data_IF_528949633293
#
_entry.id   IF_528949633293
#
_cell.length_a   1.000
_cell.length_b   1.000
_cell.length_c   1.000
_cell.angle_alpha   90.00
_cell.angle_beta   90.00
_cell.angle_gamma   90.00
#
_symmetry.space_group_name_H-M   'P 1'
#
loop_
_entity.id
_entity.type
_entity.pdbx_description
1 polymer ?
#
# COMPACT_ATOMS: atom_id res chain seq x y z
N UNK A 1 9.59 -32.82 -48.02
CA UNK A 1 8.80 -32.89 -48.42
C UNK A 1 7.78 -31.75 -48.80
N UNK A 2 7.84 -31.20 -49.97
CA UNK A 2 7.16 -30.74 -50.89
C UNK A 2 5.58 -30.54 -50.68
N UNK A 3 4.64 -29.19 -51.11
CA UNK A 3 3.89 -29.02 -51.54
C UNK A 3 2.87 -29.10 -50.48
N UNK A 4 1.47 -28.65 -50.06
CA UNK A 4 0.86 -27.43 -51.50
C UNK A 4 -0.08 -26.44 -51.00
N UNK A 5 -0.31 -25.53 -50.92
CA UNK A 5 -1.64 -24.44 -50.82
C UNK A 5 -2.54 -25.07 -51.61
N UNK A 6 -3.42 -24.11 -50.85
CA UNK A 6 -4.96 -23.40 -51.46
C UNK A 6 -5.66 -22.67 -50.23
N UNK A 7 -6.10 -20.76 -50.11
CA UNK A 7 -6.60 -20.45 -50.87
C UNK A 7 -8.11 -20.79 -50.89
N UNK A 8 -9.05 -20.18 -50.15
CA UNK A 8 -9.23 -18.31 -50.20
C UNK A 8 -10.82 -18.21 -49.99
N UNK A 9 -11.34 -17.58 -49.04
CA UNK A 9 -12.38 -16.48 -48.70
C UNK A 9 -13.85 -16.83 -48.19
N UNK A 10 -14.39 -16.46 -47.26
CA UNK A 10 -15.46 -15.71 -47.59
C UNK A 10 -15.81 -14.72 -45.93
N UNK A 11 -16.18 -13.70 -46.18
CA UNK A 11 -16.89 -12.80 -45.17
C UNK A 11 -18.43 -13.20 -45.56
N UNK A 12 -19.43 -13.38 -44.13
CA UNK A 12 -20.78 -13.27 -44.39
C UNK A 12 -21.41 -13.86 -43.01
N UNK A 13 -21.72 -13.84 -41.97
CA UNK A 13 -23.14 -12.30 -41.80
C UNK A 13 -23.90 -13.50 -40.65
N UNK A 14 -23.80 -12.97 -39.36
CA UNK A 14 -24.98 -13.42 -38.55
C UNK A 14 -26.20 -12.36 -38.47
N UNK A 15 -26.97 -13.01 -39.38
CA UNK A 15 -28.66 -12.60 -39.55
C UNK A 15 -29.53 -12.85 -38.16
N UNK A 16 -29.50 -11.79 -37.26
CA UNK A 16 -30.59 -11.51 -36.21
C UNK A 16 -30.83 -9.98 -36.19
N UNK A 17 -31.93 -9.18 -36.59
CA UNK A 17 -33.11 -8.38 -36.77
C UNK A 17 -34.69 -9.61 -36.62
N UNK A 18 -35.74 -8.87 -36.09
CA UNK A 18 -35.63 -7.77 -35.28
C UNK A 18 -36.63 -8.12 -33.54
N UNK A 19 -36.62 -7.69 -32.62
CA UNK A 19 -37.39 -6.36 -32.54
C UNK A 19 -37.48 -5.90 -31.31
N UNK A 20 -37.01 -4.36 -30.90
CA UNK A 20 -37.49 -3.65 -29.73
C UNK A 20 -36.96 -2.62 -29.75
N UNK A 21 -37.18 -1.59 -30.54
CA UNK A 21 -36.76 -0.04 -30.62
C UNK A 21 -36.53 0.78 -28.80
N UNK A 22 -34.99 1.41 -29.05
CA UNK A 22 -35.41 2.44 -27.66
C UNK A 22 -34.52 2.04 -26.34
N UNK A 23 -33.16 1.21 -26.43
CA UNK A 23 -32.31 1.14 -25.46
C UNK A 23 -30.66 1.15 -26.28
N UNK A 24 -30.64 1.15 -27.21
CA UNK A 24 -29.49 1.07 -27.64
C UNK A 24 -28.58 2.82 -28.68
N UNK A 25 -27.65 3.31 -27.21
CA UNK A 25 -27.24 3.99 -28.02
C UNK A 25 -26.71 4.60 -26.87
N UNK A 26 -25.74 3.16 -25.61
CA UNK A 26 -24.63 3.76 -25.05
C UNK A 26 -23.69 3.08 -25.70
N UNK A 27 -22.55 4.21 -25.70
CA UNK A 27 -21.66 3.85 -27.33
C UNK A 27 -20.71 3.63 -25.94
N UNK A 28 -19.27 2.62 -26.29
CA UNK A 28 -18.39 1.83 -25.73
C UNK A 28 -17.13 2.75 -24.79
N UNK A 29 -17.66 4.29 -25.26
CA UNK A 29 -16.91 5.18 -24.27
C UNK A 29 -17.29 4.98 -22.78
N UNK A 30 -18.59 4.71 -22.45
CA UNK A 30 -18.86 4.78 -21.51
C UNK A 30 -18.43 4.00 -20.50
N UNK A 31 -18.56 2.31 -20.75
CA UNK A 31 -17.37 1.13 -20.51
C UNK A 31 -15.85 1.62 -20.28
N UNK A 32 -15.31 2.05 -21.39
CA UNK A 32 -13.69 2.56 -21.58
C UNK A 32 -13.08 3.22 -19.84
N UNK A 33 -14.50 4.36 -20.04
CA UNK A 33 -13.94 5.14 -18.65
C UNK A 33 -14.99 4.70 -17.32
N UNK A 34 -14.69 3.64 -17.15
CA UNK A 34 -15.53 2.87 -16.19
C UNK A 34 -16.67 3.11 -15.96
N UNK A 35 -17.47 4.10 -16.32
CA UNK A 35 -19.14 3.73 -16.14
C UNK A 35 -19.85 2.95 -16.58
N UNK A 36 -20.43 1.89 -15.73
CA UNK A 36 -21.66 0.95 -16.73
C UNK A 36 -22.70 2.04 -16.48
N UNK A 37 -23.72 1.45 -17.42
CA UNK A 37 -24.66 2.46 -17.31
C UNK A 37 -25.63 1.64 -16.54
N UNK A 38 -26.21 2.09 -15.28
CA UNK A 38 -27.41 1.31 -14.56
C UNK A 38 -28.13 0.51 -15.53
N UNK A 39 -28.60 0.33 -16.53
CA UNK A 39 -29.30 -0.15 -17.05
C UNK A 39 -29.13 -1.80 -17.55
N UNK A 40 -28.04 -2.30 -16.59
CA UNK A 40 -27.80 -3.83 -16.62
C UNK A 40 -29.05 -3.97 -15.50
N UNK A 41 -29.97 -4.39 -15.94
CA UNK A 41 -31.64 -5.08 -15.68
C UNK A 41 -30.83 -6.26 -14.87
N UNK A 42 -30.58 -6.29 -13.46
CA UNK A 42 -30.43 -7.61 -12.57
C UNK A 42 -31.89 -7.68 -12.94
N UNK A 43 -32.31 -9.24 -13.45
CA UNK A 43 -33.96 -9.70 -13.55
C UNK A 43 -33.94 -10.04 -11.78
N UNK A 44 -34.91 -9.20 -11.20
CA UNK A 44 -35.34 -9.38 -9.64
C UNK A 44 -36.60 -9.82 -10.13
N UNK A 45 -37.19 -10.11 -9.17
CA UNK A 45 -38.33 -10.63 -9.46
C UNK A 45 -39.25 -9.06 -9.53
N UNK A 46 -40.23 -8.76 -10.45
CA UNK A 46 -41.24 -7.92 -10.55
C UNK A 46 -42.37 -7.36 -9.58
N UNK A 47 -41.61 -6.56 -8.41
CA UNK A 47 -42.31 -5.63 -7.47
C UNK A 47 -42.81 -4.43 -9.03
N UNK A 48 -44.04 -4.33 -8.77
CA UNK A 48 -45.07 -3.58 -9.49
C UNK A 48 -44.19 -2.19 -9.50
N UNK A 49 -44.36 -1.66 -10.78
CA UNK A 49 -43.28 -0.38 -10.43
C UNK A 49 -44.41 0.97 -9.94
N UNK A 50 -44.32 1.30 -9.07
CA UNK A 50 -45.02 1.99 -8.30
C UNK A 50 -44.83 3.65 -8.25
N UNK A 51 -43.72 3.74 -9.56
CA UNK A 51 -42.92 5.43 -9.70
C UNK A 51 -44.13 5.82 -10.59
N UNK A 52 -44.60 7.47 -10.47
CA UNK A 52 -45.12 8.18 -10.93
C UNK A 52 -44.64 8.66 -12.55
N UNK A 53 -45.76 7.97 -13.62
CA UNK A 53 -45.41 8.04 -14.71
C UNK A 53 -45.57 9.17 -15.47
N UNK A 54 -44.51 10.76 -15.24
CA UNK A 54 -44.36 11.59 -15.64
C UNK A 54 -44.69 11.43 -17.40
N UNK A 55 -46.07 12.50 -17.91
CA UNK A 55 -46.45 12.66 -19.51
C UNK A 55 -45.18 13.45 -19.82
N UNK A 56 -44.13 12.94 -20.46
CA UNK A 56 -43.33 13.67 -21.07
C UNK A 56 -43.56 13.68 -22.83
N UNK A 57 -43.03 15.00 -23.17
CA UNK A 57 -43.32 15.23 -24.28
C UNK A 57 -42.55 14.13 -25.36
N UNK A 58 -43.34 14.57 -26.91
CA UNK A 58 -42.88 13.67 -27.89
C UNK A 58 -41.13 14.12 -28.47
N UNK A 59 -40.78 13.01 -29.13
CA UNK A 59 -38.96 13.62 -29.37
C UNK A 59 -40.25 13.92 -30.90
N UNK A 60 -39.36 14.69 -31.67
CA UNK A 60 -39.85 14.93 -33.16
C UNK A 60 -38.77 14.51 -33.72
N UNK A 61 -38.99 13.65 -34.85
CA UNK A 61 -38.41 13.37 -36.31
C UNK A 61 -37.14 14.17 -36.80
N UNK A 62 -37.69 14.67 -37.29
CA UNK A 62 -36.41 16.20 -37.46
C UNK A 62 -35.45 16.84 -36.09
N UNK A 63 -35.81 16.54 -34.98
CA UNK A 63 -35.08 17.15 -33.89
C UNK A 63 -33.99 15.44 -33.38
N UNK A 64 -34.80 14.62 -33.70
CA UNK A 64 -34.07 13.19 -33.55
C UNK A 64 -33.01 13.22 -34.91
N UNK A 65 -33.24 12.78 -35.97
CA UNK A 65 -32.38 13.10 -36.91
C UNK A 65 -31.03 14.11 -36.82
N UNK A 66 -31.54 15.34 -36.29
CA UNK A 66 -30.42 16.21 -35.80
C UNK A 66 -29.60 16.07 -35.12
N UNK A 67 -30.09 15.21 -33.53
CA UNK A 67 -29.34 15.17 -33.03
C UNK A 67 -28.24 13.73 -33.09
N UNK A 68 -28.76 12.70 -33.36
CA UNK A 68 -28.07 12.07 -34.20
C UNK A 68 -26.69 12.33 -35.58
N UNK A 69 -27.24 13.28 -35.71
CA UNK A 69 -26.21 14.10 -36.99
C UNK A 69 -25.17 14.47 -35.55
N UNK A 70 -26.00 15.52 -34.54
CA UNK A 70 -24.33 15.91 -33.99
C UNK A 70 -23.37 14.56 -33.33
N UNK A 71 -24.31 13.82 -32.48
CA UNK A 71 -23.95 12.10 -32.43
C UNK A 71 -22.72 11.72 -32.88
N UNK A 72 -22.99 11.87 -34.34
CA UNK A 72 -22.50 11.09 -35.28
C UNK A 72 -21.32 11.84 -35.41
N UNK A 73 -21.42 13.19 -35.30
CA UNK A 73 -20.36 13.96 -35.45
C UNK A 73 -18.86 14.06 -34.03
N UNK A 74 -19.45 13.58 -32.78
CA UNK A 74 -19.10 13.39 -31.81
C UNK A 74 -18.33 12.43 -31.60
N UNK A 75 -18.80 11.26 -32.11
CA UNK A 75 -18.27 9.63 -32.12
C UNK A 75 -17.45 9.84 -33.05
N UNK A 76 -17.05 10.41 -33.89
CA UNK A 76 -15.79 11.00 -35.24
C UNK A 76 -15.08 12.02 -34.68
N UNK A 77 -15.25 12.17 -33.15
CA UNK A 77 -14.54 13.30 -32.39
C UNK A 77 -14.15 14.56 -33.35
N UNK A 78 -15.11 15.01 -34.20
CA UNK A 78 -15.49 16.35 -34.68
C UNK A 78 -16.34 17.29 -33.46
N UNK A 79 -15.94 17.29 -32.48
CA UNK A 79 -16.39 17.81 -31.26
C UNK A 79 -17.10 19.26 -31.55
N UNK A 80 -16.22 19.81 -32.03
CA UNK A 80 -16.70 21.63 -32.65
C UNK A 80 -17.95 21.35 -34.02
N UNK A 81 -17.90 20.24 -35.02
CA UNK A 81 -19.07 19.86 -35.70
C UNK A 81 -20.51 19.81 -34.61
N UNK A 82 -19.86 18.83 -33.82
CA UNK A 82 -21.19 18.66 -33.29
C UNK A 82 -22.18 19.37 -32.11
N UNK A 83 -20.80 20.39 -31.44
CA UNK A 83 -21.35 21.44 -30.75
C UNK A 83 -22.08 22.49 -31.86
N UNK A 84 -21.57 23.14 -32.52
CA UNK A 84 -21.76 23.65 -33.56
C UNK A 84 -23.72 23.53 -34.67
N UNK A 85 -23.49 21.76 -34.34
CA UNK A 85 -25.39 21.57 -34.93
C UNK A 85 -26.20 21.96 -33.49
N UNK A 86 -25.60 21.61 -32.26
CA UNK A 86 -26.67 21.96 -31.21
C UNK A 86 -26.81 23.04 -30.97
N UNK A 87 -25.56 24.27 -31.38
CA UNK A 87 -25.91 25.53 -31.24
C UNK A 87 -27.34 26.50 -32.26
N UNK A 88 -27.91 25.80 -33.41
CA UNK A 88 -28.18 25.50 -34.34
C UNK A 88 -29.60 25.19 -34.11
N UNK A 89 -29.77 24.07 -33.09
CA UNK A 89 -31.00 23.52 -32.63
C UNK A 89 -31.57 24.37 -31.73
N UNK A 90 -30.67 24.71 -30.75
CA UNK A 90 -31.06 25.87 -29.63
C UNK A 90 -31.66 27.63 -29.87
N UNK A 91 -30.96 27.83 -30.95
CA UNK A 91 -31.04 28.80 -31.99
C UNK A 91 -32.29 29.05 -32.68
N UNK A 92 -33.00 27.93 -32.77
CA UNK A 92 -33.86 27.77 -33.22
C UNK A 92 -35.87 28.11 -32.50
N UNK A 93 -35.80 29.24 -33.13
CA UNK A 93 -37.12 29.88 -32.63
C UNK A 93 -38.22 29.04 -33.41
N UNK A 94 -40.08 29.63 -32.76
CA UNK A 94 -40.90 29.53 -33.22
C UNK A 94 -41.35 28.57 -33.13
N UNK A 95 -42.16 27.80 -34.57
CA UNK A 95 -42.32 26.68 -34.53
C UNK A 95 -41.05 25.35 -34.04
N UNK A 96 -40.28 25.75 -34.52
CA UNK A 96 -38.17 25.15 -34.42
C UNK A 96 -38.16 24.69 -33.49
N UNK A 97 -38.64 25.91 -31.94
CA UNK A 97 -38.54 25.72 -30.77
C UNK A 97 -38.33 24.08 -30.01
N UNK A 98 -37.51 23.62 -29.64
CA UNK A 98 -37.26 22.72 -28.93
C UNK A 98 -38.22 22.25 -27.80
N UNK A 99 -39.20 21.41 -27.44
CA UNK A 99 -39.65 21.35 -26.13
C UNK A 99 -38.39 20.91 -25.03
N UNK A 100 -39.35 20.66 -23.95
CA UNK A 100 -38.17 19.98 -22.84
C UNK A 100 -37.61 19.00 -22.65
N UNK A 101 -38.26 18.05 -23.58
CA UNK A 101 -37.55 16.65 -23.72
C UNK A 101 -36.62 16.60 -24.67
N UNK A 102 -36.59 17.22 -25.80
CA UNK A 102 -36.13 17.20 -26.61
C UNK A 102 -34.47 18.81 -26.23
N UNK A 103 -35.30 19.54 -25.64
CA UNK A 103 -34.20 20.27 -25.02
C UNK A 103 -32.85 19.87 -23.72
N UNK A 104 -33.81 18.30 -23.14
CA UNK A 104 -32.95 17.62 -22.23
C UNK A 104 -32.12 17.32 -22.90
N UNK A 105 -32.29 16.04 -24.38
CA UNK A 105 -31.48 15.17 -25.25
C UNK A 105 -30.59 16.05 -25.44
N UNK A 106 -30.68 17.76 -25.89
CA UNK A 106 -29.57 18.21 -27.02
C UNK A 106 -28.40 18.31 -25.59
N UNK A 107 -29.22 19.38 -23.95
CA UNK A 107 -28.14 19.47 -23.24
C UNK A 107 -27.45 18.06 -23.01
N UNK A 108 -27.93 16.94 -22.59
CA UNK A 108 -27.01 15.44 -22.10
C UNK A 108 -26.45 15.21 -23.44
N UNK A 109 -26.38 15.63 -25.00
CA UNK A 109 -24.83 15.72 -25.71
C UNK A 109 -24.05 16.86 -25.46
N UNK A 110 -24.38 17.70 -25.23
CA UNK A 110 -23.61 18.70 -24.46
C UNK A 110 -22.87 18.45 -23.51
N UNK A 111 -23.47 17.94 -22.21
CA UNK A 111 -22.37 17.47 -21.58
C UNK A 111 -21.35 16.20 -21.93
N UNK A 112 -21.58 15.32 -22.86
CA UNK A 112 -20.91 14.44 -23.17
C UNK A 112 -19.69 14.69 -24.28
N UNK A 113 -20.00 15.89 -25.03
CA UNK A 113 -19.24 16.53 -25.92
C UNK A 113 -17.97 17.43 -24.62
N UNK A 114 -18.36 18.23 -23.71
CA UNK A 114 -17.54 19.06 -22.58
C UNK A 114 -16.89 17.87 -21.55
N UNK A 115 -17.92 16.52 -21.37
CA UNK A 115 -16.84 15.90 -20.77
C UNK A 115 -15.70 15.01 -21.44
N UNK A 116 -16.26 14.77 -22.68
CA UNK A 116 -15.00 14.27 -23.13
C UNK A 116 -13.85 15.20 -23.95
N UNK A 117 -13.95 16.54 -23.58
CA UNK A 117 -13.10 17.59 -23.90
C UNK A 117 -12.45 17.69 -22.06
N UNK A 118 -12.65 17.03 -21.44
CA UNK A 118 -12.18 16.95 -20.03
C UNK A 118 -12.85 18.38 -19.37
N UNK A 119 -13.76 19.17 -20.21
CA UNK A 119 -14.20 20.63 -19.54
C UNK A 119 -15.55 19.53 -18.39
N UNK A 120 -15.01 19.39 -17.16
CA UNK A 120 -16.01 19.18 -16.17
C UNK A 120 -17.53 20.00 -15.88
N UNK A 121 -16.69 21.52 -15.79
CA UNK A 121 -17.14 23.06 -14.80
C UNK A 121 -18.40 22.97 -16.26
N UNK A 122 -17.97 22.69 -17.79
CA UNK A 122 -19.05 23.50 -18.96
C UNK A 122 -19.86 21.46 -18.92
N UNK A 123 -19.56 20.79 -18.65
CA UNK A 123 -20.05 19.18 -18.42
C UNK A 123 -21.56 19.28 -17.59
N UNK A 124 -20.78 19.93 -16.38
CA UNK A 124 -21.67 19.93 -15.08
C UNK A 124 -23.12 20.57 -15.30
N UNK A 125 -22.74 22.27 -16.07
CA UNK A 125 -23.26 23.21 -15.99
C UNK A 125 -24.82 22.70 -17.12
N UNK A 126 -24.29 21.64 -18.10
CA UNK A 126 -25.13 20.91 -19.11
C UNK A 126 -25.88 19.91 -18.56
N UNK A 127 -25.78 19.52 -17.70
CA UNK A 127 -25.83 18.60 -17.17
C UNK A 127 -27.43 19.08 -16.04
N UNK A 128 -26.96 19.94 -15.36
CA UNK A 128 -28.05 20.86 -14.83
C UNK A 128 -29.03 21.54 -15.14
N UNK A 129 -28.71 21.35 -16.63
CA UNK A 129 -29.49 21.93 -17.37
C UNK A 129 -30.69 21.10 -18.13
N UNK A 130 -30.17 20.17 -18.41
CA UNK A 130 -30.95 18.63 -18.13
C UNK A 130 -31.77 18.50 -17.25
N UNK A 131 -31.85 18.61 -15.84
CA UNK A 131 -32.52 18.08 -14.56
C UNK A 131 -33.19 19.13 -14.42
N UNK A 132 -33.00 20.91 -14.95
CA UNK A 132 -33.76 21.93 -14.69
C UNK A 132 -35.12 22.22 -15.57
N UNK A 133 -35.20 21.00 -17.03
CA UNK A 133 -36.45 20.75 -18.06
C UNK A 133 -37.62 20.13 -17.32
N UNK A 134 -38.70 20.71 -17.46
CA UNK A 134 -39.98 19.81 -16.83
C UNK A 134 -40.33 19.15 -17.72
N UNK A 135 -40.95 18.11 -17.07
CA UNK A 135 -41.65 16.28 -17.19
C UNK A 135 -40.72 15.65 -18.26
N UNK A 136 -39.39 15.78 -18.42
CA UNK A 136 -38.39 14.92 -18.23
C UNK A 136 -38.71 13.32 -17.87
N UNK A 137 -38.18 12.50 -18.69
CA UNK A 137 -38.52 11.01 -17.96
C UNK A 137 -37.80 10.71 -16.50
N UNK A 138 -38.08 10.65 -15.64
CA UNK A 138 -37.84 10.16 -14.34
C UNK A 138 -36.80 9.57 -14.37
N UNK A 139 -36.31 8.20 -14.70
CA UNK A 139 -35.38 7.72 -15.17
C UNK A 139 -33.34 8.21 -15.44
N UNK A 140 -33.97 9.49 -16.79
CA UNK A 140 -33.28 10.18 -17.13
C UNK A 140 -33.34 11.19 -16.11
N UNK A 141 -34.46 12.08 -15.02
CA UNK A 141 -33.41 12.80 -13.78
C UNK A 141 -32.70 12.09 -13.07
N UNK A 142 -33.45 10.97 -12.99
CA UNK A 142 -32.59 9.93 -11.78
C UNK A 142 -31.20 9.74 -12.36
N UNK A 143 -30.74 9.39 -13.22
CA UNK A 143 -29.34 9.08 -13.80
C UNK A 143 -28.62 10.06 -14.17
N UNK A 144 -29.19 11.48 -14.39
CA UNK A 144 -28.57 12.77 -14.90
C UNK A 144 -28.40 13.33 -13.45
N UNK A 145 -28.85 12.90 -12.11
CA UNK A 145 -28.61 13.66 -10.81
C UNK A 145 -27.63 13.00 -10.13
N UNK A 146 -26.87 11.46 -10.41
CA UNK A 146 -26.00 10.80 -10.14
C UNK A 146 -24.67 11.08 -11.20
N UNK A 147 -24.70 11.29 -12.37
CA UNK A 147 -23.71 11.92 -12.94
C UNK A 147 -22.97 13.69 -12.31
N UNK A 148 -24.07 14.45 -11.85
CA UNK A 148 -23.96 15.28 -11.30
C UNK A 148 -23.07 15.28 -10.15
N UNK A 149 -23.65 14.61 -9.38
CA UNK A 149 -22.77 14.05 -8.31
C UNK A 149 -21.77 13.35 -8.44
N UNK A 150 -21.31 12.36 -9.48
CA UNK A 150 -20.18 12.20 -9.79
C UNK A 150 -19.39 13.37 -10.00
N UNK A 151 -19.90 14.21 -10.86
CA UNK A 151 -19.33 15.31 -11.43
C UNK A 151 -18.57 16.43 -10.82
N UNK A 152 -18.92 16.15 -9.68
CA UNK A 152 -19.46 17.43 -8.22
C UNK A 152 -17.39 16.48 -7.69
N UNK A 153 -17.51 15.12 -7.27
CA UNK A 153 -16.65 14.08 -6.94
C UNK A 153 -14.82 14.24 -7.73
N UNK A 154 -15.34 14.57 -8.99
CA UNK A 154 -14.59 14.50 -10.06
C UNK A 154 -13.86 16.09 -10.21
N UNK A 155 -14.71 17.06 -9.94
CA UNK A 155 -13.83 18.11 -9.40
C UNK A 155 -13.69 18.63 -8.00
N UNK A 156 -13.53 17.30 -7.08
CA UNK A 156 -13.19 17.49 -5.70
C UNK A 156 -14.10 18.41 -4.91
N UNK A 157 -15.04 18.84 -5.45
CA UNK A 157 -16.50 19.55 -5.23
C UNK A 157 -16.87 19.12 -4.03
N UNK A 158 -16.07 18.06 -3.06
CA UNK A 158 -16.87 16.75 -1.77
C UNK A 158 -18.17 17.59 -1.22
N UNK A 159 -18.06 18.49 -0.93
CA UNK A 159 -19.59 18.81 -0.45
C UNK A 159 -20.69 18.87 -1.14
N UNK A 160 -20.60 19.77 -2.40
CA UNK A 160 -21.59 19.57 -3.45
C UNK A 160 -21.68 18.40 -3.88
N UNK A 161 -21.27 17.50 -3.84
CA UNK A 161 -21.04 15.99 -4.17
C UNK A 161 -21.42 14.98 -3.48
N UNK A 162 -21.60 15.38 -2.28
CA UNK A 162 -21.86 14.63 -0.93
C UNK A 162 -23.61 15.14 -1.45
N UNK A 163 -23.81 16.44 -1.05
CA UNK A 163 -25.21 17.22 -1.04
C UNK A 163 -26.29 16.27 -2.76
N UNK A 164 -25.98 16.57 -3.23
CA UNK A 164 -26.08 16.05 -5.01
C UNK A 164 -26.42 14.67 -5.03
N UNK A 165 -25.60 13.30 -4.45
CA UNK A 165 -25.97 12.39 -4.06
C UNK A 165 -26.51 12.23 -3.17
N UNK A 166 -26.92 12.56 -2.00
CA UNK A 166 -28.02 12.67 -1.12
C UNK A 166 -29.32 13.19 -1.69
N UNK A 167 -29.52 13.79 -2.30
CA UNK A 167 -30.61 14.29 -3.51
C UNK A 167 -31.05 13.18 -4.47
N UNK A 168 -29.98 12.31 -4.85
CA UNK A 168 -30.41 10.91 -5.47
C UNK A 168 -30.79 9.89 -4.78
N UNK A 169 -30.08 10.06 -3.52
CA UNK A 169 -30.67 8.49 -2.70
C UNK A 169 -32.21 9.17 -1.91
N UNK A 170 -32.29 10.09 -2.06
CA UNK A 170 -34.24 10.59 -1.77
C UNK A 170 -35.35 10.09 -3.10
N UNK A 171 -34.69 9.89 -4.07
CA UNK A 171 -35.27 9.83 -5.29
C UNK A 171 -35.15 8.15 -5.81
N UNK A 172 -34.17 7.37 -5.52
CA UNK A 172 -33.96 5.80 -5.43
C UNK A 172 -34.27 4.83 -4.54
N UNK A 173 -35.17 3.87 -4.81
CA UNK A 173 -36.15 3.18 -3.43
C UNK A 173 -34.86 1.81 -3.91
N UNK A 174 -34.28 1.37 -4.47
CA UNK A 174 -33.41 0.42 -4.49
C UNK A 174 -31.64 1.26 -5.24
N UNK A 175 -30.83 1.62 -3.96
CA UNK A 175 -29.52 2.73 -4.67
C UNK A 175 -28.83 1.49 -4.16
N UNK A 176 -27.76 1.12 -5.36
CA UNK A 176 -26.92 0.28 -5.78
C UNK A 176 -25.91 0.43 -4.65
N UNK A 177 -25.04 -0.45 -4.59
CA UNK A 177 -23.74 -0.44 -3.38
C UNK A 177 -22.98 0.43 -3.87
N UNK A 178 -22.53 0.59 -5.17
CA UNK A 178 -21.19 1.64 -5.66
C UNK A 178 -21.80 3.09 -5.47
N UNK A 179 -22.81 3.04 -5.16
CA UNK A 179 -23.65 4.87 -4.70
C UNK A 179 -23.32 4.92 -3.59
N UNK A 180 -23.31 3.82 -2.38
CA UNK A 180 -23.10 3.85 -0.80
C UNK A 180 -21.39 3.66 -0.58
N UNK A 181 -20.54 3.22 -1.58
CA UNK A 181 -19.22 3.45 -1.81
C UNK A 181 -18.83 5.17 -2.17
N UNK A 182 -19.46 6.12 -2.86
CA UNK A 182 -19.09 7.07 -3.64
C UNK A 182 -19.81 7.87 -2.43
N UNK A 183 -20.39 8.20 -1.63
CA UNK A 183 -21.03 8.63 -0.54
C UNK A 183 -20.04 8.64 0.65
N UNK A 184 -19.10 7.52 0.95
CA UNK A 184 -18.29 7.32 1.57
C UNK A 184 -17.34 7.73 1.37
N UNK A 185 -16.51 7.50 0.00
CA UNK A 185 -15.56 8.56 -0.33
C UNK A 185 -15.59 10.03 -0.47
N UNK A 186 -16.79 10.35 -0.42
CA UNK A 186 -16.96 11.75 -0.13
C UNK A 186 -17.09 12.24 1.24
N UNK A 187 -17.39 11.53 2.25
CA UNK A 187 -17.30 11.89 3.39
C UNK A 187 -15.70 11.44 4.01
N UNK A 188 -15.34 10.62 3.62
CA UNK A 188 -13.86 10.40 3.90
C UNK A 188 -13.00 11.49 3.63
N UNK A 189 -12.86 12.60 2.17
CA UNK A 189 -12.17 13.44 1.78
C UNK A 189 -12.80 14.53 2.93
N UNK A 190 -13.80 14.99 3.13
CA UNK A 190 -14.31 16.02 4.74
C UNK A 190 -14.02 15.50 6.11
N UNK A 191 -13.05 14.51 6.06
CA UNK A 191 -12.48 13.52 7.40
C UNK A 191 -14.05 13.34 8.42
N UNK A 192 -14.87 13.52 7.67
CA UNK A 192 -16.04 12.68 8.60
C UNK A 192 -16.17 10.94 8.41
N UNK A 193 -14.70 10.27 9.16
CA UNK A 193 -14.51 9.21 9.28
C UNK A 193 -16.21 7.99 9.75
N UNK A 194 -16.68 8.68 10.55
CA UNK A 194 -17.77 7.83 10.66
C UNK A 194 -18.95 7.85 9.79
N UNK A 195 -19.17 8.96 8.99
CA UNK A 195 -20.23 8.60 7.93
C UNK A 195 -19.44 7.70 6.67
N UNK A 196 -18.25 8.05 6.50
CA UNK A 196 -17.28 7.37 5.80
C UNK A 196 -17.77 5.36 5.81
N UNK A 197 -17.34 5.52 6.94
CA UNK A 197 -17.39 4.24 7.70
C UNK A 197 -18.63 3.26 7.54
N UNK A 198 -20.04 3.93 8.05
CA UNK A 198 -21.04 3.56 7.66
C UNK A 198 -21.23 3.28 6.27
N UNK A 199 -21.04 4.00 5.93
CA UNK A 199 -21.38 4.09 3.81
C UNK A 199 -20.90 2.78 3.56
N UNK A 200 -19.61 2.42 3.68
CA UNK A 200 -18.46 1.26 3.38
C UNK A 200 -19.03 0.44 3.68
N UNK A 201 -19.28 0.12 4.84
CA UNK A 201 -20.05 -0.88 5.46
C UNK A 201 -21.49 -1.27 4.86
N UNK A 202 -22.08 -0.49 4.65
CA UNK A 202 -23.49 -0.16 3.80
C UNK A 202 -23.40 -1.53 2.27
N UNK A 203 -22.67 -0.77 1.80
CA UNK A 203 -21.82 -1.04 0.30
C UNK A 203 -21.53 -2.68 0.40
N UNK A 204 -20.49 -2.92 1.68
CA UNK A 204 -20.14 -4.77 1.87
C UNK A 204 -21.46 -5.06 2.67
N UNK A 205 -22.39 -4.92 2.92
CA UNK A 205 -23.37 -6.07 3.57
C UNK A 205 -24.27 -5.90 2.67
N UNK A 206 -24.52 -5.06 1.17
CA UNK A 206 -25.37 -5.33 0.49
C UNK A 206 -24.89 -6.39 -0.76
N UNK A 207 -23.39 -6.49 -0.50
CA UNK A 207 -22.85 -7.77 -1.32
C UNK A 207 -23.12 -9.46 -0.52
N UNK A 208 -22.91 -9.13 0.73
CA UNK A 208 -22.25 -10.37 1.68
C UNK A 208 -24.08 -11.01 1.55
N UNK A 209 -25.10 -10.25 1.54
CA UNK A 209 -26.49 -10.73 2.04
C UNK A 209 -26.72 -11.21 0.45
N UNK A 210 -26.01 -10.99 -0.15
CA UNK A 210 -26.38 -11.84 -2.04
C UNK A 210 -25.59 -12.46 -2.24
N UNK A 211 -24.58 -13.20 -1.17
CA UNK A 211 -23.79 -13.99 -1.21
C UNK A 211 -22.34 -14.04 -2.63
N UNK A 212 -22.78 -12.64 -2.19
CA UNK A 212 -21.70 -12.07 -3.67
C UNK A 212 -20.17 -11.34 -2.80
N UNK A 213 -19.05 -11.86 -3.09
CA UNK A 213 -17.55 -11.41 -2.81
C UNK A 213 -17.79 -9.60 -3.10
N UNK A 214 -17.71 -8.95 -1.94
CA UNK A 214 -17.23 -7.40 -2.20
C UNK A 214 -16.03 -6.72 -3.10
N UNK A 215 -15.84 -6.08 -3.21
CA UNK A 215 -14.71 -5.36 -4.24
C UNK A 215 -13.64 -5.29 -3.17
N UNK A 216 -12.44 -5.59 -3.84
CA UNK A 216 -11.17 -5.87 -3.07
C UNK A 216 -11.22 -4.01 -2.67
N UNK A 217 -11.39 -3.25 -2.67
CA UNK A 217 -11.09 -1.47 -2.57
C UNK A 217 -12.11 -1.20 -1.29
N UNK A 218 -13.19 -1.97 -1.54
CA UNK A 218 -14.69 -1.75 -0.57
C UNK A 218 -13.52 -1.75 1.04
N UNK A 219 -13.05 -3.16 1.13
CA UNK A 219 -12.21 -3.57 2.23
C UNK A 219 -11.32 -2.65 2.73
N UNK A 220 -10.34 -2.13 1.66
CA UNK A 220 -9.18 -1.30 1.43
C UNK A 220 -9.80 -0.17 2.22
N UNK A 221 -10.55 0.41 1.95
CA UNK A 221 -11.20 1.95 2.19
C UNK A 221 -11.76 1.75 3.92
N UNK A 222 -12.50 0.09 4.20
CA UNK A 222 -13.29 0.25 5.16
C UNK A 222 -12.03 -0.30 6.39
N UNK A 223 -10.90 -0.59 6.00
CA UNK A 223 -9.47 -0.93 7.12
C UNK A 223 -8.51 0.08 6.96
N UNK A 224 -8.78 0.78 6.13
CA UNK A 224 -8.14 2.42 6.72
C UNK A 224 -9.08 3.00 7.57
N UNK A 225 -10.53 3.44 7.40
CA UNK A 225 -11.45 4.04 8.46
C UNK A 225 -11.27 3.35 9.64
N UNK A 226 -11.31 1.91 9.86
CA UNK A 226 -11.11 1.03 11.21
C UNK A 226 -9.93 1.65 11.54
N UNK A 227 -8.81 1.70 11.32
CA UNK A 227 -7.23 2.02 11.49
C UNK A 227 -7.11 3.69 11.92
N UNK A 228 -7.92 4.79 11.10
CA UNK A 228 -8.04 6.24 11.41
C UNK A 228 -8.83 5.77 12.79
N UNK A 229 -9.86 5.65 13.25
CA UNK A 229 -10.53 5.41 14.44
C UNK A 229 -9.99 4.59 15.27
N UNK A 230 -8.67 3.97 15.50
CA UNK A 230 -8.00 2.92 16.31
C UNK A 230 -8.88 1.97 16.64
N UNK A 231 -9.43 1.42 16.25
CA UNK A 231 -10.34 0.36 16.02
C UNK A 231 -9.22 -0.84 15.57
N UNK A 232 -8.07 -1.26 16.24
CA UNK A 232 -7.68 -2.27 15.92
C UNK A 232 -7.93 -3.68 15.48
N UNK A 233 -8.96 -4.22 16.23
CA UNK A 233 -9.49 -5.43 16.21
C UNK A 233 -10.24 -5.29 14.93
N UNK A 234 -11.22 -4.20 14.83
CA UNK A 234 -12.33 -4.21 13.04
C UNK A 234 -10.92 -4.46 12.09
N UNK A 235 -9.71 -3.82 12.04
CA UNK A 235 -8.41 -3.02 10.94
C UNK A 235 -8.17 -4.68 10.81
N UNK A 236 -8.03 -5.90 12.03
CA UNK A 236 -7.18 -6.94 11.93
C UNK A 236 -8.98 -7.87 11.01
N UNK A 237 -9.84 -7.91 11.78
CA UNK A 237 -10.97 -8.49 11.20
C UNK A 237 -10.97 -8.13 9.31
N UNK A 238 -10.93 -7.01 9.21
CA UNK A 238 -10.42 -6.89 7.28
C UNK A 238 -9.27 -6.95 6.77
N UNK A 239 -8.48 -7.24 7.17
CA UNK A 239 -7.07 -7.84 7.22
C UNK A 239 -7.19 -8.70 6.88
N UNK A 240 -7.74 -10.04 7.34
CA UNK A 240 -8.28 -11.84 7.34
C UNK A 240 -9.12 -11.82 6.62
N UNK A 241 -9.85 -11.31 5.74
CA UNK A 241 -11.32 -11.32 4.90
C UNK A 241 -10.35 -10.59 3.69
N UNK A 242 -9.18 -10.05 3.58
CA UNK A 242 -8.40 -9.06 2.92
C UNK A 242 -7.35 -10.58 2.12
N UNK A 243 -6.86 -11.00 3.22
CA UNK A 243 -5.96 -12.66 2.89
C UNK A 243 -6.35 -13.30 2.59
N UNK A 244 -7.82 -13.71 3.07
CA UNK A 244 -8.53 -14.65 2.57
C UNK A 244 -8.65 -14.57 0.99
N UNK A 245 -9.48 -13.56 0.31
CA UNK A 245 -10.19 -13.41 -0.90
C UNK A 245 -9.55 -12.49 -2.02
N UNK A 246 -8.57 -11.94 -1.37
CA UNK A 246 -7.41 -11.05 -2.01
C UNK A 246 -5.66 -10.84 -1.73
N UNK A 247 -5.23 -11.74 -1.72
CA UNK A 247 -3.40 -12.26 -0.82
C UNK A 247 -3.03 -11.40 -1.38
N UNK A 248 -1.96 -10.22 -0.10
CA UNK A 248 -1.07 -9.61 -1.80
C UNK A 248 0.07 -9.68 -0.47
N UNK A 249 1.16 -9.72 -0.55
CA UNK A 249 1.98 -9.24 0.35
C UNK A 249 2.41 -7.68 1.61
N UNK A 250 1.33 -6.79 0.78
CA UNK A 250 0.71 -5.55 1.78
C UNK A 250 -0.14 -6.39 2.28
N UNK A 251 -0.69 -6.84 2.74
CA UNK A 251 -1.66 -7.49 3.93
C UNK A 251 -1.27 -7.87 5.18
N UNK A 252 -0.21 -8.89 4.30
CA UNK A 252 0.80 -9.72 5.41
C UNK A 252 1.52 -9.00 6.16
N UNK A 253 2.09 -7.94 5.66
CA UNK A 253 2.89 -6.91 6.26
C UNK A 253 2.00 -6.44 7.39
N UNK A 254 1.04 -5.26 6.91
CA UNK A 254 -0.10 -4.86 7.91
C UNK A 254 -0.80 -5.76 8.75
N UNK A 255 -1.12 -7.04 8.30
CA UNK A 255 -1.44 -7.61 9.30
C UNK A 255 -0.28 -7.86 10.63
N UNK A 256 0.56 -8.54 10.20
CA UNK A 256 1.74 -8.75 11.16
C UNK A 256 2.22 -7.48 11.97
N UNK A 257 2.01 -5.86 11.58
CA UNK A 257 1.97 -5.18 12.95
C UNK A 257 0.63 -4.85 13.34
N UNK A 258 -0.54 -5.05 12.82
CA UNK A 258 -1.57 -5.13 13.58
C UNK A 258 -1.40 -6.25 14.90
N UNK A 259 -0.66 -7.70 14.55
CA UNK A 259 -0.86 -8.28 15.94
C UNK A 259 0.14 -7.76 16.42
N UNK A 260 1.25 -7.21 16.21
CA UNK A 260 1.92 -6.88 16.97
C UNK A 260 1.65 -5.39 18.23
N UNK A 261 0.67 -4.55 17.51
CA UNK A 261 -0.13 -3.44 18.19
C UNK A 261 -1.32 -4.77 19.53
N UNK A 262 -1.37 -5.43 18.98
CA UNK A 262 -2.01 -6.11 19.57
C UNK A 262 -1.80 -7.39 20.82
N UNK A 263 -0.07 -7.21 20.62
CA UNK A 263 0.49 -7.93 21.36
C UNK A 263 0.65 -9.79 21.04
N UNK A 264 0.26 -9.97 20.04
CA UNK A 264 0.72 -11.04 19.31
C UNK A 264 1.53 -11.92 18.80
N UNK A 265 2.84 -11.64 19.61
CA UNK A 265 3.77 -11.38 19.16
C UNK A 265 3.89 -13.16 18.29
N UNK A 266 3.55 -14.33 18.23
CA UNK A 266 3.43 -15.47 17.66
C UNK A 266 3.34 -15.50 16.40
N UNK A 267 1.66 -14.35 16.02
CA UNK A 267 0.76 -14.47 14.93
C UNK A 267 1.86 -13.24 14.31
N UNK A 268 1.79 -12.49 14.80
CA UNK A 268 3.27 -11.36 14.21
C UNK A 268 3.84 -12.03 13.68
N UNK A 269 4.73 -12.54 14.07
CA UNK A 269 5.78 -13.53 13.32
C UNK A 269 5.33 -14.38 12.47
N UNK A 270 4.32 -14.93 12.58
CA UNK A 270 4.13 -16.21 11.78
C UNK A 270 3.27 -15.30 10.55
N UNK A 271 2.29 -14.07 10.77
CA UNK A 271 2.32 -13.76 9.41
C UNK A 271 3.46 -13.33 8.70
N UNK A 272 4.66 -12.09 8.92
CA UNK A 272 5.76 -11.36 8.42
C UNK A 272 6.56 -12.83 7.85
N UNK A 273 6.96 -14.07 8.83
CA UNK A 273 7.25 -14.93 8.26
C UNK A 273 6.50 -15.50 6.87
N UNK A 274 5.48 -15.95 6.84
CA UNK A 274 4.84 -16.03 5.68
C UNK A 274 5.20 -15.37 4.55
N UNK A 275 5.28 -13.94 4.30
CA UNK A 275 5.37 -13.17 3.47
C UNK A 275 6.77 -13.40 2.89
N UNK A 276 7.79 -13.61 4.37
CA UNK A 276 9.71 -13.70 3.80
C UNK A 276 9.33 -14.93 3.14
N UNK A 277 9.21 -16.41 3.77
CA UNK A 277 9.08 -17.41 2.96
C UNK A 277 8.90 -17.61 1.50
N UNK A 278 7.25 -16.74 1.01
CA UNK A 278 6.89 -16.47 0.42
C UNK A 278 7.55 -15.79 -0.81
N UNK A 279 9.02 -15.08 -0.33
CA UNK A 279 9.94 -13.87 -1.22
C UNK A 279 9.21 -12.49 -1.49
N UNK A 280 8.25 -12.59 -0.58
CA UNK A 280 7.67 -11.12 -0.95
C UNK A 280 8.37 -9.90 -0.48
N UNK A 281 9.18 -10.32 0.80
CA UNK A 281 9.70 -8.85 1.39
C UNK A 281 10.86 -8.63 0.30
N UNK A 282 10.79 -7.74 -0.01
CA UNK A 282 11.50 -6.81 -1.45
C UNK A 282 11.85 -5.64 -1.17
N UNK A 283 11.51 -5.31 0.17
CA UNK A 283 12.43 -4.28 0.84
C UNK A 283 13.48 -4.35 1.94
N UNK A 284 14.46 -3.87 2.07
CA UNK A 284 15.74 -3.96 2.85
C UNK A 284 15.26 -3.65 4.49
N UNK A 285 14.47 -2.62 4.96
CA UNK A 285 13.23 -2.47 5.58
C UNK A 285 12.46 -3.27 6.31
N UNK A 286 11.47 -4.04 5.71
CA UNK A 286 10.63 -5.14 6.04
C UNK A 286 11.85 -6.68 6.07
N UNK A 287 12.78 -6.54 5.35
CA UNK A 287 13.85 -7.74 5.68
C UNK A 287 14.60 -7.47 7.18
N UNK A 288 15.10 -6.27 7.43
CA UNK A 288 15.72 -5.81 8.86
C UNK A 288 14.35 -6.10 9.79
N UNK A 289 13.26 -5.70 9.45
CA UNK A 289 11.87 -5.95 10.80
C UNK A 289 11.39 -7.58 10.92
N UNK A 290 11.92 -8.20 10.07
CA UNK A 290 11.79 -10.11 9.98
C UNK A 290 12.68 -10.27 10.85
N UNK A 291 14.02 -10.29 10.46
CA UNK A 291 15.23 -9.90 11.75
C UNK A 291 14.69 -9.88 12.86
N UNK A 292 14.41 -8.66 13.12
CA UNK A 292 14.17 -8.65 14.89
C UNK A 292 13.20 -9.40 14.81
N UNK A 293 11.98 -9.60 14.54
CA UNK A 293 10.87 -10.48 15.00
C UNK A 293 11.27 -11.58 14.93
N UNK A 294 12.70 -12.00 14.04
CA UNK A 294 13.42 -13.56 14.65
C UNK A 294 13.88 -13.81 16.17
N UNK A 295 14.86 -12.30 16.21
CA UNK A 295 15.55 -12.00 17.45
C UNK A 295 14.61 -12.00 18.65
N UNK A 296 13.70 -11.04 18.69
CA UNK A 296 12.98 -11.23 19.47
C UNK A 296 11.73 -12.60 19.78
N UNK A 297 11.82 -13.59 18.85
CA UNK A 297 11.54 -14.56 19.31
C UNK A 297 12.19 -15.98 20.00
N UNK A 298 13.50 -15.33 20.00
CA UNK A 298 14.79 -16.30 20.36
C UNK A 298 15.02 -17.48 18.87
N UNK A 299 15.22 -16.64 18.05
CA UNK A 299 15.24 -17.51 16.54
C UNK A 299 16.51 -16.70 16.09
N UNK A 300 17.50 -16.56 16.59
CA UNK A 300 18.66 -15.84 16.04
C UNK A 300 19.67 -16.40 15.04
N UNK A 301 20.05 -17.55 14.40
CA UNK A 301 20.18 -17.96 13.24
C UNK A 301 19.18 -17.79 12.36
N UNK A 302 17.84 -17.76 12.33
CA UNK A 302 17.16 -17.72 11.24
C UNK A 302 17.20 -16.13 10.61
N UNK A 303 17.41 -14.97 11.78
CA UNK A 303 17.43 -13.63 12.09
C UNK A 303 18.70 -13.63 10.98
N UNK A 304 19.83 -13.96 11.44
CA UNK A 304 21.38 -13.61 10.61
C UNK A 304 21.34 -14.29 9.16
N UNK A 305 20.48 -15.11 9.00
CA UNK A 305 20.40 -15.52 7.35
C UNK A 305 19.60 -14.38 6.50
N UNK A 306 18.35 -13.75 7.59
CA UNK A 306 17.53 -12.80 6.66
C UNK A 306 18.79 -11.40 6.44
N UNK A 307 19.40 -11.07 7.61
CA UNK A 307 20.05 -10.14 7.47
C UNK A 307 21.73 -10.10 6.48
N UNK A 308 22.47 -11.57 6.66
CA UNK A 308 23.34 -11.99 5.77
C UNK A 308 23.13 -12.15 4.43
N UNK A 309 21.78 -12.27 3.63
CA UNK A 309 21.33 -12.73 2.38
C UNK A 309 21.18 -11.24 2.04
N UNK A 310 20.18 -10.69 2.52
CA UNK A 310 19.91 -8.91 1.77
C UNK A 310 21.34 -8.40 2.30
N UNK A 311 22.03 -8.41 3.04
CA UNK A 311 22.99 -7.61 2.67
C UNK A 311 23.84 -7.78 1.96
N UNK A 312 23.78 -9.39 1.52
CA UNK A 312 25.23 -9.37 0.29
C UNK A 312 24.43 -9.15 -1.22
N UNK A 313 23.61 -9.75 -1.04
CA UNK A 313 22.66 -9.35 -2.44
C UNK A 313 22.00 -7.90 -2.84
N UNK A 314 22.44 -7.09 -1.12
CA UNK A 314 21.89 -5.59 -1.57
C UNK A 314 20.81 -5.07 -1.45
N UNK A 315 20.13 -5.77 -1.17
CA UNK A 315 18.61 -5.33 -1.03
C UNK A 315 18.31 -4.90 0.45
N UNK A 316 19.28 -5.36 1.56
CA UNK A 316 19.36 -4.52 2.82
C UNK A 316 20.81 -3.32 2.43
N UNK A 317 20.51 -2.18 2.92
CA UNK A 317 21.75 -1.57 2.67
C UNK A 317 22.42 -1.78 3.80
N UNK A 318 24.18 -1.63 3.28
CA UNK A 318 25.00 -1.74 4.09
C UNK A 318 25.46 -0.73 5.15
N UNK A 319 24.65 -0.18 5.75
CA UNK A 319 24.47 0.32 7.10
C UNK A 319 25.83 -0.10 8.05
N UNK A 320 26.51 0.02 8.95
CA UNK A 320 26.89 -0.18 10.35
C UNK A 320 26.22 -0.80 11.23
N UNK A 321 25.05 0.03 11.30
CA UNK A 321 24.21 -0.57 12.22
C UNK A 321 23.28 -1.95 11.80
N UNK A 322 23.21 -2.21 10.39
CA UNK A 322 23.05 -3.42 9.74
C UNK A 322 23.60 -4.58 10.05
N UNK A 323 25.02 -4.05 9.65
CA UNK A 323 25.74 -4.97 9.65
C UNK A 323 26.05 -5.85 11.56
N UNK A 324 26.05 -4.59 11.90
CA UNK A 324 25.92 -5.27 13.47
C UNK A 324 24.63 -5.99 13.49
N UNK A 325 23.73 -5.93 13.58
CA UNK A 325 22.15 -6.66 13.75
C UNK A 325 22.97 -7.83 12.95
N UNK A 326 23.48 -8.30 11.82
CA UNK A 326 24.12 -9.48 11.36
C UNK A 326 24.53 -9.89 12.52
N UNK A 327 25.89 -9.53 12.66
CA UNK A 327 27.44 -9.88 13.35
C UNK A 327 26.24 -10.36 14.46
N UNK A 328 26.15 -9.65 15.47
CA UNK A 328 25.12 -9.74 16.78
C UNK A 328 24.08 -11.00 16.54
N UNK A 329 23.50 -10.99 15.90
CA UNK A 329 22.49 -12.78 15.32
C UNK A 329 23.37 -13.40 15.17
N UNK A 330 24.50 -13.46 14.30
CA UNK A 330 25.00 -14.43 14.15
C UNK A 330 25.75 -15.09 15.23
N UNK A 331 26.56 -14.23 16.70
CA UNK A 331 27.04 -14.28 17.65
C UNK A 331 26.07 -14.94 18.77
N UNK A 332 24.69 -14.47 18.95
CA UNK A 332 23.87 -15.16 19.81
C UNK A 332 23.33 -16.71 19.07
N UNK A 333 23.70 -16.65 17.76
CA UNK A 333 23.16 -18.12 17.64
C UNK A 333 24.80 -18.76 17.54
N UNK A 334 25.20 -18.61 17.97
CA UNK A 334 26.75 -19.55 18.42
C UNK A 334 27.59 -19.90 16.73
N UNK A 335 27.54 -18.92 16.45
CA UNK A 335 28.16 -18.82 14.73
C UNK A 335 29.15 -17.69 14.93
N UNK A 336 30.32 -18.12 16.38
CA UNK A 336 31.22 -16.88 16.10
C UNK A 336 31.60 -16.71 14.76
N UNK A 337 32.25 -17.36 13.76
CA UNK A 337 33.40 -17.09 12.79
C UNK A 337 32.71 -16.51 11.67
N UNK A 338 30.89 -16.97 12.13
CA UNK A 338 30.37 -16.14 10.91
C UNK A 338 29.63 -14.57 11.28
N UNK A 339 30.07 -14.32 12.48
CA UNK A 339 29.63 -13.00 13.34
C UNK A 339 30.89 -11.90 12.87
N UNK A 340 32.18 -12.52 13.32
CA UNK A 340 33.47 -11.53 12.20
C UNK A 340 33.32 -11.08 11.24
N UNK A 341 33.10 -11.34 10.16
CA UNK A 341 33.09 -10.64 9.12
C UNK A 341 32.10 -9.73 9.06
N UNK A 342 31.00 -10.05 9.68
CA UNK A 342 29.92 -8.58 9.43
C UNK A 342 30.09 -8.05 10.49
N UNK A 343 30.49 -7.87 11.95
CA UNK A 343 30.80 -7.06 13.01
C UNK A 343 32.14 -6.30 12.70
N UNK A 344 33.22 -6.98 11.71
CA UNK A 344 34.42 -5.81 10.71
C UNK A 344 33.50 -4.89 10.05
N UNK A 345 32.56 -5.45 9.22
CA UNK A 345 32.41 -3.97 8.46
C UNK A 345 31.57 -3.08 9.11
N UNK A 346 30.68 -3.89 10.41
CA UNK A 346 30.04 -3.05 11.37
C UNK A 346 30.55 -1.65 11.66
N UNK A 347 31.72 -2.35 12.45
CA UNK A 347 32.87 -1.36 13.02
C UNK A 347 33.91 -0.48 11.95
N UNK A 348 34.26 -1.19 10.53
CA UNK A 348 34.76 -0.31 9.54
C UNK A 348 34.31 0.93 9.37
N UNK A 349 32.31 0.55 9.45
CA UNK A 349 31.14 2.02 8.79
C UNK A 349 30.78 2.42 9.75
N UNK A 350 31.26 2.28 11.10
CA UNK A 350 31.18 2.93 12.37
C UNK A 350 31.84 4.44 12.50
N UNK A 351 31.44 5.27 12.78
CA UNK A 351 32.01 6.39 13.63
C UNK A 351 32.13 6.41 14.86
N UNK A 352 31.63 5.49 15.75
CA UNK A 352 33.01 5.39 16.88
C UNK A 352 33.67 4.32 17.22
N UNK A 353 34.27 3.90 17.81
CA UNK A 353 34.82 2.89 18.12
C UNK A 353 34.27 1.54 19.20
N UNK A 354 33.22 1.97 19.36
CA UNK A 354 32.09 0.88 20.58
C UNK A 354 32.32 -0.14 19.71
N UNK A 355 31.94 -0.46 18.49
CA UNK A 355 32.01 -1.81 17.57
C UNK A 355 33.24 -2.37 17.68
N UNK A 356 34.22 -1.23 17.46
CA UNK A 356 35.99 -1.95 17.62
C UNK A 356 36.08 -2.34 18.84
N UNK A 357 35.35 -2.26 19.88
CA UNK A 357 35.49 -3.03 21.18
C UNK A 357 34.83 -4.15 21.37
N UNK A 358 33.87 -4.05 20.84
CA UNK A 358 32.57 -5.29 21.13
C UNK A 358 33.48 -6.27 19.85
N UNK A 359 33.95 -5.99 18.46
CA UNK A 359 34.34 -6.41 17.81
C UNK A 359 36.20 -7.60 18.04
N UNK A 360 36.86 -6.34 19.35
CA UNK A 360 37.87 -6.76 19.96
C UNK A 360 37.56 -8.19 20.78
N UNK A 361 36.62 -8.36 21.97
CA UNK A 361 35.70 -8.99 22.35
C UNK A 361 35.24 -10.28 21.76
N UNK A 362 34.83 -10.10 20.75
CA UNK A 362 34.84 -11.62 20.27
C UNK A 362 35.94 -12.04 19.21
N UNK A 363 36.94 -11.25 19.23
CA UNK A 363 38.41 -12.24 18.73
C UNK A 363 38.99 -12.66 19.78
N UNK A 364 38.77 -12.23 21.04
CA UNK A 364 39.61 -12.78 22.54
C UNK A 364 38.54 -13.63 22.70
N UNK A 365 36.91 -13.70 22.57
CA UNK A 365 36.34 -14.94 22.56
C UNK A 365 36.58 -16.35 21.73
N UNK A 366 36.93 -16.16 20.58
CA UNK A 366 37.38 -16.91 19.80
C UNK A 366 39.05 -17.35 19.23
N UNK A 367 40.10 -17.11 20.17
CA UNK A 367 40.93 -16.90 20.61
C UNK A 367 41.99 -16.14 19.32
N UNK A 368 41.33 -15.50 18.81
CA UNK A 368 42.29 -14.85 17.97
C UNK A 368 42.83 -13.50 18.38
N UNK A 369 43.40 -13.26 19.57
CA UNK A 369 44.11 -13.05 20.34
C UNK A 369 44.74 -11.75 19.73
N UNK A 370 45.87 -11.59 18.29
CA UNK A 370 45.91 -10.72 17.83
C UNK A 370 45.45 -9.37 17.39
N UNK A 371 44.01 -9.90 17.13
CA UNK A 371 43.46 -9.41 15.92
C UNK A 371 42.26 -8.68 17.55
N UNK A 372 42.00 -9.47 18.42
CA UNK A 372 41.12 -8.47 19.58
C UNK A 372 42.50 -7.67 19.94
N UNK A 373 43.75 -7.42 20.01
CA UNK A 373 44.13 -6.49 20.56
C UNK A 373 44.58 -5.27 19.07
N UNK A 374 44.49 -5.60 18.10
CA UNK A 374 44.63 -4.54 17.15
C UNK A 374 42.91 -4.01 17.20
N UNK A 375 41.63 -4.72 17.14
CA UNK A 375 40.76 -3.94 17.24
C UNK A 375 40.19 -3.71 18.31
N UNK A 376 40.56 -3.76 19.57
CA UNK A 376 40.46 -2.62 20.53
C UNK A 376 41.23 -1.51 20.71
N UNK A 377 42.21 -1.80 20.03
CA UNK A 377 43.56 -0.71 20.42
C UNK A 377 42.35 0.57 19.53
N UNK A 378 42.09 -0.15 17.82
CA UNK A 378 41.41 0.77 17.13
C UNK A 378 40.22 1.66 17.81
N UNK A 379 39.26 0.63 18.53
CA UNK A 379 38.04 1.55 18.84
C UNK A 379 38.59 1.94 20.11
N UNK A 380 39.52 1.70 20.96
CA UNK A 380 40.18 3.16 22.22
C UNK A 380 40.45 4.13 21.26
N UNK A 381 41.14 4.20 19.98
CA UNK A 381 42.10 5.70 19.87
C UNK A 381 40.59 5.79 18.88
N UNK A 382 40.00 5.69 18.23
CA UNK A 382 38.65 6.30 17.06
C UNK A 382 37.45 6.59 18.35
N UNK A 383 37.88 6.58 19.67
CA UNK A 383 36.64 6.99 20.84
C UNK A 383 35.50 7.00 20.36
N UNK A 384 34.52 6.87 21.99
CA UNK A 384 33.01 7.16 21.95
C UNK A 384 32.82 5.37 22.28
N UNK A 385 33.73 4.84 22.83
CA UNK A 385 33.89 3.31 23.48
C UNK A 385 32.80 4.09 25.08
N UNK A 386 31.75 2.94 24.96
CA UNK A 386 30.91 3.65 26.47
C UNK A 386 31.58 3.22 27.76
N UNK A 387 32.36 2.30 27.50
CA UNK A 387 33.31 1.31 28.80
C UNK A 387 34.74 0.97 28.38
N UNK A 388 35.55 1.98 28.30
CA UNK A 388 36.32 1.93 27.72
C UNK A 388 37.62 1.23 28.87
N UNK A 389 37.22 1.05 30.12
CA UNK A 389 37.72 0.48 31.60
C UNK A 389 38.04 -1.05 30.64
N UNK A 390 36.12 -1.64 30.23
CA UNK A 390 36.37 -2.93 29.52
C UNK A 390 37.12 -3.18 28.63
N UNK A 391 36.95 -2.55 27.76
CA UNK A 391 37.93 -2.77 26.24
C UNK A 391 39.37 -2.93 27.22
N UNK A 392 39.92 -2.13 27.92
CA UNK A 392 41.17 -2.48 28.28
C UNK A 392 41.62 -3.66 29.11
N UNK A 393 41.07 -4.08 30.28
CA UNK A 393 40.69 -5.33 30.34
C UNK A 393 41.05 -6.50 29.18
N UNK A 394 39.88 -6.56 28.70
CA UNK A 394 39.98 -7.19 26.78
C UNK A 394 41.35 -7.24 26.84
N UNK A 395 41.89 -5.96 26.23
CA UNK A 395 43.03 -5.64 26.28
C UNK A 395 44.32 -6.23 26.75
N UNK A 396 44.05 -6.10 28.00
CA UNK A 396 45.22 -6.67 29.00
C UNK A 396 44.96 -8.49 28.91
N UNK A 397 43.64 -8.85 28.54
CA UNK A 397 43.97 -10.21 28.59
C UNK A 397 43.98 -10.73 27.04
N UNK A 398 44.06 -10.55 26.12
CA UNK A 398 44.89 -10.45 24.80
C UNK A 398 46.45 -10.27 24.91
N UNK A 399 46.62 -9.42 25.47
CA UNK A 399 48.40 -9.46 25.22
C UNK A 399 48.98 -10.49 26.67
N UNK A 400 48.44 -10.53 27.43
CA UNK A 400 48.41 -11.91 28.69
C UNK A 400 48.73 -13.10 27.14
N UNK A 401 47.90 -13.45 26.67
CA UNK A 401 47.54 -14.33 26.02
C UNK A 401 48.36 -14.73 25.14
N UNK A 402 49.12 -13.34 24.79
CA UNK A 402 50.57 -13.23 23.57
C UNK A 402 51.19 -13.15 24.01
N UNK A 403 51.49 -13.43 25.41
CA UNK A 403 52.64 -13.41 26.18
C UNK A 403 53.77 -11.75 26.34
N UNK A 404 52.81 -10.59 25.83
CA UNK A 404 53.22 -9.28 26.36
C UNK A 404 52.96 -8.94 27.64
N UNK A 405 53.50 -9.34 28.36
CA UNK A 405 53.08 -8.95 30.03
C UNK A 405 53.62 -7.90 30.26
N UNK A 406 53.91 -6.90 29.96
CA UNK A 406 54.40 -5.41 30.36
C UNK A 406 53.14 -4.82 30.02
N UNK A 407 52.74 -4.94 28.97
CA UNK A 407 51.73 -4.57 27.94
C UNK A 407 50.62 -4.44 28.41
N UNK A 408 50.39 -6.08 29.34
CA UNK A 408 49.16 -6.87 29.94
C UNK A 408 48.72 -5.34 30.97
N UNK A 409 50.27 -5.79 31.65
CA UNK A 409 50.08 -5.14 33.44
C UNK A 409 49.97 -3.43 32.59
N UNK A 410 50.17 -2.79 31.93
CA UNK A 410 49.89 -1.75 31.75
C UNK A 410 48.33 -1.39 31.34
N UNK A 411 48.13 -2.17 30.29
CA UNK A 411 46.31 -1.87 30.50
C UNK A 411 45.32 -2.74 31.27
N UNK A 412 46.04 -3.69 32.01
CA UNK A 412 45.05 -4.07 33.23
C UNK A 412 45.49 -2.46 34.45
N UNK A 413 46.43 -1.93 34.85
CA UNK A 413 46.60 -0.99 35.39
C UNK A 413 45.53 0.66 34.62
N UNK A 414 45.60 0.38 33.48
CA UNK A 414 44.59 1.17 33.31
C UNK A 414 43.33 1.27 33.27
N UNK A 415 42.92 -0.30 33.10
CA UNK A 415 41.68 -0.17 33.51
C UNK A 415 41.30 -0.16 35.16
N UNK A 416 42.50 -0.67 35.78
CA UNK A 416 42.49 -0.22 37.27
C UNK A 416 41.70 1.11 37.78
N UNK A 417 41.40 2.50 36.53
CA UNK A 417 41.68 3.47 37.16
C UNK A 417 40.22 3.81 36.99
N UNK A 418 39.53 2.71 36.46
CA UNK A 418 38.16 2.79 36.57
C UNK A 418 37.22 2.02 37.88
N UNK A 419 36.74 2.05 39.25
CA UNK A 419 35.76 1.31 39.89
C UNK A 419 35.52 0.07 39.73
N UNK A 420 34.76 0.43 38.27
CA UNK A 420 33.73 -0.43 37.90
C UNK A 420 34.88 -2.08 37.78
N UNK A 421 35.91 -1.50 37.29
CA UNK A 421 36.98 -2.73 36.39
C UNK A 421 38.46 -3.23 37.41
N UNK A 422 38.23 -2.13 38.54
CA UNK A 422 39.30 -2.29 39.23
C UNK A 422 39.58 -3.27 39.93
N UNK A 423 39.19 -4.06 40.72
CA UNK A 423 38.78 -5.22 40.85
C UNK A 423 38.97 -6.51 40.66
N UNK A 424 38.43 -6.53 38.99
CA UNK A 424 38.72 -7.69 38.32
C UNK A 424 40.10 -7.02 37.46
N UNK A 425 40.78 -6.04 37.41
CA UNK A 425 42.22 -5.52 36.80
C UNK A 425 43.34 -6.09 38.06
N UNK A 426 42.61 -6.12 39.36
CA UNK A 426 43.59 -6.65 40.11
C UNK A 426 44.15 -7.64 40.18
N UNK A 427 42.19 -8.40 40.26
CA UNK A 427 42.94 -10.29 40.42
C UNK A 427 43.55 -10.55 39.04
N UNK A 428 43.37 -10.01 37.84
CA UNK A 428 44.38 -10.23 36.34
C UNK A 428 45.93 -10.15 36.90
N UNK A 429 46.36 -8.63 37.19
CA UNK A 429 47.27 -8.54 37.65
C UNK A 429 48.32 -9.71 38.49
N UNK A 430 47.32 -9.98 40.03
CA UNK A 430 47.80 -10.84 40.76
C UNK A 430 47.68 -12.22 40.07
N UNK A 431 47.05 -12.43 39.51
CA UNK A 431 47.29 -14.16 38.68
C UNK A 431 48.42 -14.06 37.28
N UNK A 432 48.51 -13.08 36.72
CA UNK A 432 49.39 -12.78 36.00
C UNK A 432 51.20 -12.86 36.32
N UNK A 433 51.09 -12.13 37.93
CA UNK A 433 52.22 -12.10 38.72
C UNK A 433 52.71 -13.65 38.84
N UNK A 434 51.85 -14.52 39.57
CA UNK A 434 51.83 -15.60 40.06
C UNK A 434 52.27 -16.62 38.47
N UNK A 435 52.12 -16.64 37.50
CA UNK A 435 52.49 -17.36 36.02
C UNK A 435 53.94 -16.96 35.81
N UNK A 436 53.64 -15.50 36.11
CA UNK A 436 55.49 -15.08 35.65
C UNK A 436 56.50 -16.00 36.38
N UNK A 437 56.18 -15.98 38.08
CA UNK A 437 56.98 -16.35 38.94
C UNK A 437 56.87 -18.06 38.71
N UNK A 438 56.09 -18.63 38.50
CA UNK A 438 55.89 -19.94 37.79
C UNK A 438 56.73 -19.99 36.80
N UNK A 439 56.88 -19.26 35.67
CA UNK A 439 57.69 -19.83 34.51
C UNK A 439 59.12 -19.63 34.72
N UNK A 440 59.63 -18.68 35.62
CA UNK A 440 61.04 -18.20 36.40
C UNK A 440 61.48 -19.04 36.64
N UNK A 441 60.42 -20.21 38.21
CA UNK A 441 61.62 -21.39 38.95
C UNK A 441 61.43 -22.41 37.89
N UNK A 442 60.38 -22.56 37.08
CA UNK A 442 60.39 -23.58 35.69
C UNK A 442 61.80 -23.33 35.13
N UNK A 443 62.41 -22.14 34.82
CA UNK A 443 63.45 -21.99 34.18
C UNK A 443 65.05 -22.39 34.76
N UNK A 444 64.82 -21.52 36.41
CA UNK A 444 65.87 -22.28 36.86
C UNK A 444 66.37 -23.44 37.42
N UNK A 445 64.90 -24.72 37.77
CA UNK A 445 65.21 -25.75 37.83
C UNK A 445 64.99 -26.72 36.37
#
# INVERSE_FOLDING_TARGET
MKLLKYQTWTRAALVAVPVLVAQVAVTQLQRDAGWAPLAAAQAQEQKKDTRETRRTPALRNKVYEKLAEAQAAAEAKDLRQAEKILDGMVAAGGKKALNSYELANVYNLYAFIYYSQENYAKALQAYENVVAQPDIPLAMEINTRFTIAQLYFVQEQWQQGINALQKWFDMTDSPNANAYVLLAQGYYQLKDYNKALSNVEKAISMYNEKGKLPKEQWYNLARFLYFEKGDINKTVDVLEILLTHYPKKQYWVQISHMYGEQKKDSEQLSAMETAYVQGMLDKGTEQVTMAYLYLNSDVPYKAAKVMDKGLKDGSIEGKSKNWEVAGSAWRQAQEVDKSIPAMEKAAELSDTGELYARLGNIYLDGDENKKAISAINKGLSRGGVKRPDNARLVLGMAYFNTKQYDKAREAFKAAARDERSAKYAAQWIKYMDSELERQRSLAEG
#
